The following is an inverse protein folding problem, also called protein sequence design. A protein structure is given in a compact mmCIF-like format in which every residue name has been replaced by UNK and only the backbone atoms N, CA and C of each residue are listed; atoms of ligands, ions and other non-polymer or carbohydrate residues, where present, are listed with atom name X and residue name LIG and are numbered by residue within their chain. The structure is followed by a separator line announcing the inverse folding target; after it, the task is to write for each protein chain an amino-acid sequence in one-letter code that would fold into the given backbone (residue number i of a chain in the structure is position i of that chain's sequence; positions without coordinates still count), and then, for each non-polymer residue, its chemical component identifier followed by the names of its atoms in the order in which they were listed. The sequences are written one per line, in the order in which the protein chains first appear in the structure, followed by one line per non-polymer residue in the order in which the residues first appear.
data_IF_638292768608
#
_entry.id   IF_638292768608
#
_cell.length_a   1.000
_cell.length_b   1.000
_cell.length_c   1.000
_cell.angle_alpha   90.00
_cell.angle_beta   90.00
_cell.angle_gamma   90.00
#
_symmetry.space_group_name_H-M   'P 1'
#
loop_
_entity.id
_entity.type
_entity.pdbx_description
1 polymer ?
#
# COMPACT_ATOMS: atom_id res chain seq x y z
N UNK A 1 0.70 -14.04 -15.20
CA UNK A 1 0.58 -12.59 -16.25
C UNK A 1 -0.36 -12.86 -17.08
N UNK A 2 0.33 -13.60 -18.47
CA UNK A 2 -0.73 -13.19 -19.43
C UNK A 2 -2.49 -13.77 -19.39
N UNK A 3 -2.99 -14.66 -18.48
CA UNK A 3 -3.87 -14.42 -18.29
C UNK A 3 -4.85 -13.06 -18.03
N UNK A 4 -4.19 -12.19 -16.96
CA UNK A 4 -4.66 -10.90 -16.30
C UNK A 4 -4.28 -9.56 -17.55
N UNK A 5 -3.36 -10.21 -17.98
CA UNK A 5 -3.50 -9.09 -19.41
C UNK A 5 -4.58 -9.48 -20.61
N UNK A 6 -4.69 -10.52 -20.85
CA UNK A 6 -5.73 -11.28 -21.97
C UNK A 6 -7.38 -11.01 -21.34
N UNK A 7 -7.28 -10.68 -19.94
CA UNK A 7 -8.13 -10.32 -19.34
C UNK A 7 -8.87 -8.57 -19.74
N UNK A 8 -7.64 -7.81 -19.30
CA UNK A 8 -7.77 -6.56 -18.82
C UNK A 8 -7.77 -6.12 -20.58
N UNK A 9 -7.54 -7.00 -21.39
CA UNK A 9 -7.32 -6.40 -23.34
C UNK A 9 -9.15 -6.44 -23.49
N UNK A 10 -9.66 -7.63 -23.30
CA UNK A 10 -11.01 -8.05 -23.60
C UNK A 10 -11.87 -7.26 -23.27
N UNK A 11 -11.47 -6.46 -21.79
CA UNK A 11 -12.50 -5.40 -21.42
C UNK A 11 -12.31 -4.32 -21.97
N UNK A 12 -11.17 -3.86 -22.91
CA UNK A 12 -10.61 -2.83 -23.38
C UNK A 12 -10.00 -1.65 -22.23
N UNK A 13 -9.21 -2.25 -21.18
CA UNK A 13 -8.43 -1.53 -19.96
C UNK A 13 -7.07 -1.84 -20.14
N UNK A 14 -6.29 -0.54 -20.67
CA UNK A 14 -5.24 -0.01 -21.05
C UNK A 14 -4.16 -0.25 -19.73
N UNK A 15 -2.76 -0.63 -19.77
CA UNK A 15 -2.28 -0.69 -18.75
C UNK A 15 -1.30 0.35 -19.10
N UNK A 16 -0.76 1.38 -18.25
CA UNK A 16 0.63 2.17 -18.59
C UNK A 16 1.80 1.30 -17.99
N UNK A 17 2.82 0.51 -19.15
CA UNK A 17 3.93 0.04 -18.84
C UNK A 17 4.95 0.86 -17.60
N UNK A 18 4.77 2.44 -17.70
CA UNK A 18 5.58 2.64 -17.00
C UNK A 18 5.42 3.03 -15.31
N UNK A 19 4.43 2.62 -14.80
CA UNK A 19 3.85 2.19 -13.79
C UNK A 19 3.92 0.77 -13.35
N UNK A 20 3.87 -0.11 -14.28
CA UNK A 20 3.80 -1.18 -13.43
C UNK A 20 5.34 -1.62 -13.87
N UNK A 21 5.47 -2.34 -12.63
CA UNK A 21 6.79 -3.47 -12.01
C UNK A 21 6.09 -4.61 -12.18
N UNK A 22 6.82 -5.54 -13.43
CA UNK A 22 6.91 -7.19 -13.48
C UNK A 22 8.11 -7.90 -12.80
N UNK A 23 7.68 -9.52 -12.61
CA UNK A 23 8.96 -10.39 -11.73
C UNK A 23 9.64 -9.02 -10.52
N UNK A 24 9.35 -8.62 -9.81
CA UNK A 24 9.94 -8.04 -8.73
C UNK A 24 10.57 -8.41 -7.46
N UNK A 25 11.28 -8.56 -6.67
CA UNK A 25 10.98 -8.73 -5.76
C UNK A 25 10.63 -7.97 -4.01
N UNK A 26 10.46 -6.58 -4.64
CA UNK A 26 9.74 -6.14 -4.19
C UNK A 26 8.58 -5.48 -4.53
N UNK A 27 7.69 -5.15 -3.79
CA UNK A 27 6.53 -3.73 -4.44
C UNK A 27 5.86 -3.24 -3.09
N UNK A 28 5.33 -1.91 -3.93
CA UNK A 28 4.36 -0.73 -2.64
C UNK A 28 3.01 -1.77 -3.41
N UNK A 29 1.81 -1.69 -2.38
CA UNK A 29 0.62 -2.79 -2.58
C UNK A 29 0.02 -1.62 -1.55
N UNK A 30 -1.31 -0.50 -1.74
CA UNK A 30 -2.09 -0.33 -0.82
C UNK A 30 -1.42 0.70 0.37
N UNK A 31 0.24 1.56 0.16
CA UNK A 31 0.77 1.71 1.15
C UNK A 31 1.68 0.43 2.00
N UNK A 32 1.76 -0.89 1.60
CA UNK A 32 2.48 -2.09 2.46
C UNK A 32 3.72 -1.98 1.11
N UNK A 33 4.83 -2.48 1.44
CA UNK A 33 5.43 -3.22 1.24
C UNK A 33 5.53 -4.79 0.96
N UNK A 34 5.11 -5.29 -0.27
CA UNK A 34 5.37 -6.57 -0.07
C UNK A 34 6.95 -7.62 -0.61
N UNK A 35 7.18 -8.21 0.10
CA UNK A 35 8.66 -8.80 -0.59
C UNK A 35 8.56 -10.29 -0.47
N UNK A 36 9.15 -10.66 -1.50
CA UNK A 36 9.20 -12.08 -1.49
C UNK A 36 10.18 -12.91 -0.64
N UNK A 37 9.60 -13.72 -0.08
CA UNK A 37 10.42 -14.67 0.88
C UNK A 37 9.91 -14.34 2.52
N UNK A 38 8.94 -12.45 2.93
CA UNK A 38 9.41 -12.06 3.92
C UNK A 38 7.49 -11.59 3.87
N UNK A 39 7.53 -11.22 4.90
CA UNK A 39 5.85 -10.84 5.33
C UNK A 39 5.43 -9.39 4.84
N UNK A 40 3.97 -9.14 4.57
CA UNK A 40 4.01 -7.94 4.26
C UNK A 40 4.20 -6.91 5.45
N UNK A 41 5.19 -5.70 5.13
CA UNK A 41 5.96 -4.80 5.56
C UNK A 41 4.34 -3.19 5.41
N UNK A 42 4.44 -2.36 6.72
CA UNK A 42 4.02 -1.33 6.15
C UNK A 42 5.30 -0.52 6.01
N UNK A 43 4.57 0.23 4.81
CA UNK A 43 5.72 1.63 4.27
C UNK A 43 5.99 2.70 5.06
N UNK A 44 7.49 2.28 5.33
CA UNK A 44 8.30 3.27 6.17
C UNK A 44 7.86 4.65 5.99
N UNK A 45 7.59 5.27 4.90
CA UNK A 45 6.92 6.83 4.55
C UNK A 45 5.58 6.84 5.44
N UNK A 46 4.33 5.79 5.60
CA UNK A 46 3.03 6.03 6.66
C UNK A 46 3.63 5.93 7.48
N UNK A 47 4.91 4.78 8.12
CA UNK A 47 5.11 5.22 9.29
C UNK A 47 5.64 6.05 10.19
N UNK A 48 6.47 7.11 9.03
CA UNK A 48 6.88 8.37 9.38
C UNK A 48 5.90 9.42 9.42
N UNK A 49 5.02 9.52 8.79
CA UNK A 49 3.30 10.21 8.77
C UNK A 49 3.34 9.99 10.30
N UNK A 50 2.93 8.80 11.17
CA UNK A 50 2.80 8.23 12.33
C UNK A 50 3.26 8.95 13.23
N UNK A 51 4.21 8.32 13.13
CA UNK A 51 5.54 9.25 14.00
C UNK A 51 5.52 10.91 14.15
N UNK A 52 5.20 11.14 12.67
CA UNK A 52 5.20 13.20 12.87
C UNK A 52 3.71 13.46 13.26
N UNK A 53 2.71 13.00 13.61
CA UNK A 53 1.14 13.03 13.66
C UNK A 53 1.49 13.53 15.21
N UNK A 54 1.66 15.11 15.49
CA UNK A 54 2.25 15.58 17.00
C UNK A 54 0.95 15.73 17.73
N UNK A 55 0.90 15.39 18.92
CA UNK A 55 0.16 15.74 19.91
C UNK A 55 -1.53 15.53 19.74
N UNK A 56 -2.01 14.44 19.78
CA UNK A 56 -3.45 13.90 20.08
C UNK A 56 -4.03 15.14 21.18
N UNK A 57 -4.56 16.22 20.79
CA UNK A 57 -5.55 17.18 21.56
C UNK A 57 -6.58 16.63 21.54
N UNK A 58 -7.20 16.47 20.29
CA UNK A 58 -8.80 16.26 20.76
C UNK A 58 -9.02 15.04 20.61
N UNK A 59 -10.11 14.24 21.00
CA UNK A 59 -11.04 12.73 21.06
C UNK A 59 -11.40 12.65 19.49
N UNK A 60 -11.25 13.09 18.66
CA UNK A 60 -11.58 12.92 16.71
C UNK A 60 -10.43 12.54 16.87
N UNK A 61 -9.01 12.79 16.95
CA UNK A 61 -7.53 12.94 16.07
C UNK A 61 -7.44 11.30 16.51
N UNK A 62 -7.51 11.14 18.25
CA UNK A 62 -7.32 10.04 18.71
C UNK A 62 -8.17 9.02 18.51
N UNK A 63 -9.53 8.80 17.98
CA UNK A 63 -10.39 8.17 16.87
C UNK A 63 -9.50 7.51 15.32
N UNK A 64 -9.35 9.03 14.96
CA UNK A 64 -8.60 8.65 13.55
C UNK A 64 -7.06 7.80 13.66
N UNK A 65 -6.30 8.19 14.88
CA UNK A 65 -4.97 7.43 15.09
C UNK A 65 -5.41 6.45 15.63
N UNK A 66 -6.28 5.77 15.83
CA UNK A 66 -6.46 4.57 16.04
C UNK A 66 -7.37 3.18 15.07
N UNK A 67 -8.20 3.54 14.22
CA UNK A 67 -8.52 3.15 13.24
C UNK A 67 -7.43 2.95 12.63
N UNK A 68 -6.54 3.91 12.29
CA UNK A 68 -4.76 4.52 11.24
C UNK A 68 -4.05 3.13 11.70
N UNK A 69 -3.97 2.74 13.14
CA UNK A 69 -2.87 2.24 13.53
C UNK A 69 -3.69 0.46 13.54
N UNK A 70 -4.83 0.47 13.07
CA UNK A 70 -5.73 -1.09 13.13
C UNK A 70 -5.34 -1.32 11.74
N UNK A 71 -5.37 -0.58 10.79
CA UNK A 71 -4.89 -0.61 9.20
C UNK A 71 -3.81 -0.88 9.41
N UNK A 72 -2.59 -0.58 10.04
CA UNK A 72 -1.20 -0.72 9.91
C UNK A 72 -0.58 -2.26 10.69
N UNK A 73 -1.57 -2.89 11.22
CA UNK A 73 -1.57 -3.96 12.40
C UNK A 73 -1.49 -5.20 11.44
#
# INVERSE_FOLDING_TARGET
VNLVLKKLSTISLHLDIKKYKFKTKSMKYLGFIIKVKNKIVVNPDKAKDVLLWLTLINIKEVYSFLRFMRFCR
#
